data_IF_635121569988
#
_entry.id   IF_635121569988
#
_cell.length_a   1.000
_cell.length_b   1.000
_cell.length_c   1.000
_cell.angle_alpha   90.00
_cell.angle_beta   90.00
_cell.angle_gamma   90.00
#
_symmetry.space_group_name_H-M   'P 1'
#
loop_
_entity.id
_entity.type
_entity.pdbx_description
1 polymer ?
#
# COMPACT_ATOMS: atom_id res chain seq x y z
N UNK A 1 -4.46 15.45 21.03
CA UNK A 1 -4.08 14.23 19.83
C UNK A 1 -4.36 13.14 19.82
N UNK A 2 -5.30 12.70 19.19
CA UNK A 2 -5.79 11.07 19.09
C UNK A 2 -4.80 10.43 18.73
N UNK A 3 -4.34 8.82 19.30
CA UNK A 3 -3.63 8.10 19.66
C UNK A 3 -4.24 6.42 18.47
N UNK A 4 -3.89 6.04 17.41
CA UNK A 4 -4.49 5.26 17.24
C UNK A 4 -3.89 3.73 17.96
N UNK A 5 -2.99 3.39 18.31
CA UNK A 5 -2.56 2.23 19.15
C UNK A 5 -3.19 2.11 20.42
N UNK A 6 -3.48 3.35 21.07
CA UNK A 6 -4.20 3.56 22.42
C UNK A 6 -6.01 3.17 21.86
N UNK A 7 -6.68 3.38 21.01
CA UNK A 7 -7.90 3.34 21.07
C UNK A 7 -8.04 1.37 20.02
N UNK A 8 -6.73 0.71 19.15
CA UNK A 8 -7.12 -0.09 18.99
C UNK A 8 -6.53 -1.54 20.06
N UNK A 9 -5.54 -1.17 21.07
CA UNK A 9 -5.55 -1.59 22.06
C UNK A 9 -6.34 -2.18 23.24
N UNK A 10 -6.82 -0.87 23.54
CA UNK A 10 -8.67 -0.64 24.12
C UNK A 10 -9.53 -1.42 24.15
N UNK A 11 -9.82 -1.60 22.50
CA UNK A 11 -10.63 -2.20 21.43
C UNK A 11 -10.50 -3.91 21.49
N UNK A 12 -9.39 -4.13 20.91
CA UNK A 12 -8.82 -5.36 21.89
C UNK A 12 -8.58 -6.19 22.82
N UNK A 13 -8.42 -5.71 23.61
CA UNK A 13 -8.49 -5.74 25.13
C UNK A 13 -9.85 -6.11 24.99
N UNK A 14 -11.21 -5.37 24.91
CA UNK A 14 -12.27 -5.96 25.21
C UNK A 14 -12.74 -6.46 24.29
N UNK A 15 -12.78 -6.98 23.18
CA UNK A 15 -12.75 -8.13 22.22
C UNK A 15 -12.02 -9.33 22.75
N UNK A 16 -10.84 -9.31 23.44
CA UNK A 16 -10.23 -10.18 24.29
C UNK A 16 -11.07 -10.68 25.41
N UNK A 17 -11.75 -10.00 25.80
CA UNK A 17 -12.57 -10.27 27.34
C UNK A 17 -13.47 -11.14 26.60
N UNK A 18 -14.80 -10.80 25.61
CA UNK A 18 -15.85 -11.20 24.73
C UNK A 18 -15.48 -12.32 24.43
N UNK A 19 -14.33 -12.77 24.31
CA UNK A 19 -14.25 -13.85 23.31
C UNK A 19 -14.09 -15.29 24.44
N UNK A 20 -13.02 -15.17 25.58
CA UNK A 20 -13.23 -15.45 26.80
C UNK A 20 -14.27 -15.74 27.65
N UNK A 21 -15.29 -14.95 27.36
CA UNK A 21 -16.42 -14.60 28.08
C UNK A 21 -17.61 -15.78 27.82
N UNK A 22 -17.31 -15.80 26.07
CA UNK A 22 -18.29 -16.58 25.18
C UNK A 22 -18.05 -18.00 25.29
N UNK A 23 -16.69 -18.54 25.55
CA UNK A 23 -16.01 -19.78 25.74
C UNK A 23 -16.10 -20.35 26.77
N UNK A 24 -16.38 -19.74 28.26
CA UNK A 24 -16.74 -19.92 29.47
C UNK A 24 -18.07 -20.50 29.23
N UNK A 25 -19.21 -19.24 28.78
CA UNK A 25 -20.41 -19.34 28.67
C UNK A 25 -21.22 -20.82 28.19
N UNK A 26 -20.57 -21.12 26.74
CA UNK A 26 -20.08 -22.38 26.34
C UNK A 26 -20.23 -23.41 27.38
N UNK A 27 -19.04 -23.72 27.84
CA UNK A 27 -18.63 -24.50 28.75
C UNK A 27 -19.92 -24.78 29.82
N UNK A 28 -20.19 -23.30 30.48
CA UNK A 28 -21.07 -23.44 31.80
C UNK A 28 -22.38 -24.45 31.10
N UNK A 29 -22.84 -23.88 29.88
CA UNK A 29 -24.16 -24.81 29.50
C UNK A 29 -23.65 -26.08 28.69
N UNK A 30 -22.87 -26.35 28.95
CA UNK A 30 -22.14 -28.02 28.68
C UNK A 30 -22.22 -28.33 27.14
N UNK A 31 -22.31 -27.10 26.19
CA UNK A 31 -21.82 -26.57 24.81
C UNK A 31 -20.47 -26.97 24.33
N UNK A 32 -20.50 -28.44 23.54
CA UNK A 32 -19.37 -28.67 23.28
C UNK A 32 -18.67 -27.72 21.92
N UNK A 33 -17.60 -26.79 22.20
CA UNK A 33 -17.20 -26.12 21.59
C UNK A 33 -15.82 -26.76 20.31
N UNK A 34 -16.00 -26.67 19.47
CA UNK A 34 -14.85 -26.48 18.48
C UNK A 34 -14.12 -26.32 17.59
N UNK A 35 -12.74 -25.35 17.66
CA UNK A 35 -12.20 -24.76 16.96
C UNK A 35 -12.01 -25.15 16.08
N UNK A 36 -12.57 -25.67 14.99
CA UNK A 36 -12.01 -25.88 13.29
C UNK A 36 -13.42 -25.56 11.91
N UNK A 37 -12.69 -25.52 11.14
CA UNK A 37 -13.45 -25.65 9.69
C UNK A 37 -14.73 -26.93 9.48
N UNK A 38 -15.64 -26.67 9.46
CA UNK A 38 -16.82 -27.97 9.27
C UNK A 38 -17.08 -27.91 7.80
N UNK A 39 -17.32 -29.18 7.29
CA UNK A 39 -18.15 -29.02 5.91
C UNK A 39 -18.97 -30.47 6.02
N UNK A 40 -19.78 -30.31 5.40
CA UNK A 40 -20.92 -31.44 5.17
C UNK A 40 -20.28 -32.55 4.66
N UNK A 41 -20.51 -34.06 4.84
CA UNK A 41 -20.02 -35.18 3.99
C UNK A 41 -21.54 -35.89 3.60
N UNK A 42 -22.02 -35.58 4.34
CA UNK A 42 -23.82 -36.29 3.78
C UNK A 42 -24.77 -35.48 4.59
N UNK A 43 -26.09 -35.20 4.99
CA UNK A 43 -27.21 -34.60 5.31
C UNK A 43 -27.34 -34.30 6.98
N UNK A 44 -26.53 -35.30 7.63
CA UNK A 44 -26.25 -35.31 8.97
C UNK A 44 -24.76 -35.87 9.64
N UNK A 45 -23.92 -35.62 8.62
CA UNK A 45 -22.21 -35.72 9.42
C UNK A 45 -21.82 -34.56 8.55
N UNK A 46 -21.10 -33.89 9.78
CA UNK A 46 -19.97 -33.09 9.29
C UNK A 46 -18.32 -33.92 9.52
N UNK A 47 -17.41 -32.96 8.94
CA UNK A 47 -16.23 -33.54 8.84
C UNK A 47 -16.02 -31.92 8.85
N UNK A 48 -15.08 -32.19 10.64
CA UNK A 48 -14.19 -31.11 11.27
C UNK A 48 -12.65 -30.54 11.05
N UNK A 49 -12.02 -29.59 10.46
CA UNK A 49 -10.47 -29.34 10.58
C UNK A 49 -9.91 -28.23 11.21
N UNK A 50 -9.63 -29.16 11.93
CA UNK A 50 -8.45 -27.72 13.12
C UNK A 50 -7.15 -27.24 12.68
N UNK A 51 -6.83 -26.45 12.91
CA UNK A 51 -5.58 -25.35 12.93
C UNK A 51 -3.99 -26.45 12.78
N UNK A 52 -4.15 -27.63 12.96
CA UNK A 52 -3.24 -28.91 13.03
C UNK A 52 -3.46 -29.79 12.06
N UNK A 53 -4.69 -29.64 11.44
CA UNK A 53 -4.46 -30.63 10.07
C UNK A 53 -5.94 -31.88 10.67
N UNK A 54 -5.80 -31.64 12.11
CA UNK A 54 -6.53 -33.27 12.75
C UNK A 54 -7.94 -33.05 12.51
N UNK A 55 -8.42 -34.30 11.47
CA UNK A 55 -9.91 -34.32 11.03
C UNK A 55 -10.34 -35.04 12.42
N UNK A 56 -11.47 -34.75 12.70
CA UNK A 56 -12.65 -35.45 13.21
C UNK A 56 -14.28 -34.86 12.65
N UNK A 57 -14.60 -36.24 12.25
CA UNK A 57 -16.22 -36.89 12.50
C UNK A 57 -16.91 -36.45 13.40
N UNK A 58 -17.74 -35.92 13.08
CA UNK A 58 -19.58 -35.81 14.10
C UNK A 58 -20.65 -35.92 13.37
N UNK A 59 -21.53 -37.02 13.51
CA UNK A 59 -23.52 -37.38 13.42
C UNK A 59 -24.10 -36.11 14.26
N UNK A 60 -24.82 -35.59 13.96
CA UNK A 60 -26.34 -34.79 14.23
C UNK A 60 -27.56 -34.92 13.30
N UNK A 61 -28.57 -35.12 14.35
CA UNK A 61 -29.79 -35.05 14.22
C UNK A 61 -30.33 -33.86 13.45
N UNK A 62 -29.93 -32.83 14.04
CA UNK A 62 -30.33 -31.55 13.63
C UNK A 62 -29.18 -30.48 13.36
N UNK A 63 -29.12 -30.02 12.15
CA UNK A 63 -27.68 -28.49 12.09
C UNK A 63 -28.31 -27.72 11.55
N UNK A 64 -27.59 -26.53 12.30
CA UNK A 64 -28.30 -25.26 11.85
C UNK A 64 -26.70 -24.39 11.22
N UNK A 65 -27.01 -23.44 10.09
CA UNK A 65 -26.73 -23.18 9.20
C UNK A 65 -26.09 -21.48 10.38
N UNK A 66 -25.22 -21.38 10.22
CA UNK A 66 -25.12 -19.77 11.15
C UNK A 66 -23.53 -19.60 10.71
N UNK A 67 -22.82 -19.90 9.27
CA UNK A 67 -21.48 -19.06 9.18
C UNK A 67 -21.08 -17.90 8.82
N UNK A 68 -22.61 -16.80 8.76
CA UNK A 68 -22.62 -15.47 8.56
C UNK A 68 -21.59 -14.76 7.11
N UNK A 69 -21.56 -13.66 6.90
CA UNK A 69 -20.77 -13.20 5.96
C UNK A 69 -19.07 -12.63 5.87
N UNK A 70 -18.69 -12.92 4.95
CA UNK A 70 -16.85 -12.05 4.56
C UNK A 70 -17.05 -11.23 3.80
N UNK A 71 -16.05 -10.02 4.15
CA UNK A 71 -16.14 -8.93 3.04
C UNK A 71 -15.82 -9.48 1.65
N UNK A 72 -16.25 -8.86 0.42
CA UNK A 72 -15.87 -8.91 -1.30
C UNK A 72 -14.80 -7.93 -1.68
N UNK A 73 -13.69 -8.57 -2.06
CA UNK A 73 -12.96 -7.44 -3.19
C UNK A 73 -14.10 -7.44 -4.33
N UNK A 74 -13.28 -6.41 -5.21
CA UNK A 74 -13.43 -6.20 -6.31
C UNK A 74 -12.64 -6.87 -7.40
N UNK A 75 -12.89 -7.63 -8.06
CA UNK A 75 -12.18 -7.71 -9.18
C UNK A 75 -11.26 -6.91 -10.33
N UNK A 76 -10.47 -6.30 -9.39
CA UNK A 76 -9.50 -5.24 -10.06
C UNK A 76 -8.19 -5.58 -9.26
N UNK A 77 -7.31 -5.07 -10.30
CA UNK A 77 -5.79 -5.24 -10.15
C UNK A 77 -5.27 -4.77 -8.76
N UNK A 78 -4.36 -5.41 -8.12
CA UNK A 78 -3.97 -4.73 -6.86
C UNK A 78 -4.53 -4.85 -5.92
N UNK A 79 -5.74 -5.03 -5.81
CA UNK A 79 -6.85 -4.99 -4.34
C UNK A 79 -6.56 -6.29 -3.62
N UNK A 80 -6.53 -6.96 -3.84
CA UNK A 80 -6.28 -8.00 -2.65
C UNK A 80 -4.85 -7.71 -2.67
N UNK A 81 -3.87 -7.67 -3.09
CA UNK A 81 -2.51 -7.26 -2.37
C UNK A 81 -2.31 -6.10 -1.57
N UNK A 82 -3.00 -4.78 -1.71
CA UNK A 82 -2.46 -3.69 -1.36
C UNK A 82 -4.14 -3.22 -0.39
N UNK A 83 -4.85 -3.54 -1.26
CA UNK A 83 -6.30 -3.07 -0.01
C UNK A 83 -6.74 -4.13 1.15
N UNK A 84 -7.34 -3.38 2.22
CA UNK A 84 -7.71 -3.97 3.55
C UNK A 84 -9.62 -3.84 3.45
N UNK A 85 -9.68 -4.47 4.03
CA UNK A 85 -11.43 -4.81 4.87
C UNK A 85 -11.43 -4.22 5.99
N UNK A 86 -12.85 -4.37 6.48
CA UNK A 86 -13.43 -3.78 7.42
C UNK A 86 -12.71 -5.09 8.94
N UNK A 87 -12.37 -6.36 8.12
CA UNK A 87 -11.83 -7.33 8.55
C UNK A 87 -10.37 -6.81 9.54
N UNK A 88 -9.59 -6.35 8.71
CA UNK A 88 -8.52 -5.85 9.17
C UNK A 88 -8.25 -4.51 10.02
N UNK A 89 -9.35 -3.37 9.39
CA UNK A 89 -8.89 -2.09 10.20
C UNK A 89 -8.91 -2.29 11.79
N UNK A 90 -10.01 -3.17 11.93
CA UNK A 90 -10.07 -2.68 14.00
C UNK A 90 -8.88 -3.56 14.32
N UNK A 91 -8.03 -3.87 13.87
CA UNK A 91 -6.70 -4.62 14.39
C UNK A 91 -5.51 -4.15 13.62
N UNK A 92 -5.56 -3.06 12.78
CA UNK A 92 -4.31 -2.91 12.00
C UNK A 92 -3.48 -2.19 12.70
N UNK A 93 -2.33 -2.95 12.58
CA UNK A 93 -1.19 -2.38 13.34
C UNK A 93 -0.48 -1.11 13.22
N UNK A 94 -0.93 -0.39 12.16
CA UNK A 94 -0.10 1.08 12.24
C UNK A 94 -0.91 1.80 11.64
N UNK A 95 -1.32 3.56 11.99
CA UNK A 95 -2.41 4.03 11.80
C UNK A 95 -2.72 4.14 10.33
N UNK A 96 -4.00 4.06 9.70
CA UNK A 96 -3.96 3.91 8.55
C UNK A 96 -3.54 5.51 7.25
N UNK A 97 -3.79 6.80 8.35
CA UNK A 97 -3.04 8.00 7.57
C UNK A 97 -3.78 7.95 6.50
N UNK A 98 -3.79 8.47 5.53
CA UNK A 98 -4.27 9.11 4.79
C UNK A 98 -5.08 7.99 3.98
N UNK A 99 -6.64 7.86 3.89
CA UNK A 99 -7.17 7.06 3.63
C UNK A 99 -8.24 6.94 2.60
N UNK A 100 -8.47 6.15 1.66
CA UNK A 100 -9.30 5.88 0.51
C UNK A 100 -10.31 4.59 1.00
N UNK A 101 -11.87 4.67 1.07
CA UNK A 101 -13.37 4.02 1.32
C UNK A 101 -13.38 3.73 -0.19
N UNK A 102 -13.39 2.67 -0.26
CA UNK A 102 -14.00 2.03 -2.13
C UNK A 102 -15.31 1.78 -1.18
N UNK A 103 -16.66 2.11 -1.36
CA UNK A 103 -17.82 2.57 -1.37
C UNK A 103 -19.19 3.05 -0.88
N UNK A 104 -19.88 2.70 -0.75
CA UNK A 104 -20.90 3.23 0.05
C UNK A 104 -22.55 2.63 1.01
N UNK A 105 -21.73 1.72 1.22
CA UNK A 105 -22.63 1.15 2.52
C UNK A 105 -22.42 1.73 3.79
N UNK A 106 -23.19 1.06 4.61
CA UNK A 106 -22.83 1.81 6.47
C UNK A 106 -21.44 1.22 6.76
N UNK A 107 -21.22 0.59 6.74
CA UNK A 107 -19.92 0.10 7.36
C UNK A 107 -18.54 0.89 6.48
N UNK A 108 -18.77 1.37 5.20
CA UNK A 108 -18.08 2.16 4.51
C UNK A 108 -18.21 3.50 4.99
N UNK A 109 -19.10 4.13 5.57
CA UNK A 109 -19.81 5.48 5.86
C UNK A 109 -19.02 5.17 7.37
N UNK A 110 -19.12 4.58 7.99
CA UNK A 110 -18.83 4.75 9.56
C UNK A 110 -17.88 4.53 9.51
N UNK A 111 -16.68 3.83 8.87
CA UNK A 111 -15.62 3.85 8.49
C UNK A 111 -14.83 5.37 8.31
N UNK A 112 -15.54 5.51 7.33
CA UNK A 112 -14.98 6.82 6.94
C UNK A 112 -15.54 7.77 8.11
N UNK A 113 -16.44 8.02 8.23
CA UNK A 113 -17.00 8.73 9.90
C UNK A 113 -15.74 9.12 10.82
N UNK A 114 -15.79 7.78 11.58
CA UNK A 114 -14.58 7.91 12.27
C UNK A 114 -13.03 7.67 12.69
N UNK A 115 -12.45 7.29 10.96
CA UNK A 115 -11.62 8.31 10.66
C UNK A 115 -11.25 9.21 10.58
N UNK A 116 -12.21 10.05 9.48
CA UNK A 116 -12.30 11.71 9.87
C UNK A 116 -12.19 12.13 11.00
N UNK A 117 -13.19 11.85 12.16
CA UNK A 117 -13.30 12.52 13.41
C UNK A 117 -12.22 11.90 14.27
N UNK A 118 -11.06 11.32 14.16
CA UNK A 118 -10.31 11.06 14.77
C UNK A 118 -8.76 12.33 14.00
N UNK A 119 -9.35 13.24 12.63
CA UNK A 119 -8.45 13.94 12.34
C UNK A 119 -7.63 13.25 11.18
N UNK A 120 -8.31 12.10 10.22
CA UNK A 120 -7.51 11.69 9.41
C UNK A 120 -8.14 12.30 8.47
N UNK A 121 -7.13 12.15 7.17
CA UNK A 121 -7.67 12.78 5.87
C UNK A 121 -8.25 11.41 4.99
N UNK A 122 -9.48 11.28 4.63
CA UNK A 122 -10.31 10.31 4.66
C UNK A 122 -11.14 10.76 3.27
N UNK A 123 -11.43 9.94 1.84
CA UNK A 123 -11.91 10.14 1.01
C UNK A 123 -12.73 8.82 1.00
N UNK A 124 -14.20 8.78 0.43
CA UNK A 124 -15.20 8.21 -0.16
C UNK A 124 -15.57 8.12 -1.38
N UNK A 125 -15.26 6.96 -1.80
CA UNK A 125 -15.38 6.47 -3.48
C UNK A 125 -16.64 6.01 -3.86
N UNK A 126 -17.79 6.38 -4.40
CA UNK A 126 -18.88 6.10 -4.71
C UNK A 126 -19.56 5.88 -6.03
N UNK A 127 -19.69 4.76 -6.23
CA UNK A 127 -19.99 3.94 -7.58
C UNK A 127 -21.20 4.91 -8.06
N UNK A 128 -22.36 5.00 -7.20
CA UNK A 128 -24.11 5.47 -7.46
C UNK A 128 -24.30 6.73 -6.91
N UNK A 129 -25.28 5.70 -5.23
CA UNK A 129 -25.88 6.39 -4.40
C UNK A 129 -25.46 6.03 -2.80
N UNK A 130 -25.53 6.79 -2.11
CA UNK A 130 -25.15 6.17 -0.81
C UNK A 130 -26.18 5.31 0.03
N UNK A 131 -25.98 4.34 0.59
CA UNK A 131 -26.86 3.92 1.56
C UNK A 131 -27.69 2.84 0.75
N UNK A 132 -27.57 1.89 -0.50
CA UNK A 132 -28.55 1.72 -1.39
C UNK A 132 -29.44 0.93 -0.20
N UNK A 133 -30.38 1.02 -0.78
CA UNK A 133 -31.60 0.18 0.23
C UNK A 133 -32.26 1.05 1.07
N UNK A 134 -31.66 2.31 1.70
CA UNK A 134 -31.56 3.48 2.98
C UNK A 134 -32.96 4.18 2.05
N UNK A 135 -33.55 5.01 2.90
CA UNK A 135 -34.03 6.38 2.36
C UNK A 135 -33.41 6.88 1.91
N UNK A 136 -33.67 7.67 0.77
CA UNK A 136 -32.40 8.46 0.17
C UNK A 136 -32.40 9.89 0.41
N UNK A 137 -33.03 10.59 1.60
CA UNK A 137 -33.40 11.83 1.61
C UNK A 137 -32.51 12.00 2.99
N UNK A 138 -32.69 11.11 3.95
CA UNK A 138 -31.59 10.45 4.76
C UNK A 138 -30.30 10.11 4.76
N UNK A 139 -30.37 9.19 3.53
CA UNK A 139 -28.64 8.79 2.73
C UNK A 139 -28.06 10.37 2.74
N UNK A 140 -28.54 11.10 2.28
CA UNK A 140 -28.15 12.50 1.20
C UNK A 140 -27.85 13.10 2.35
N UNK A 141 -28.82 13.73 3.81
CA UNK A 141 -27.78 14.16 4.98
C UNK A 141 -26.97 13.57 5.38
N UNK A 142 -26.64 12.10 5.98
CA UNK A 142 -25.30 11.99 5.97
C UNK A 142 -24.69 12.46 5.21
N UNK A 143 -24.10 12.14 4.06
CA UNK A 143 -23.32 12.77 3.13
C UNK A 143 -22.92 14.08 3.34
N UNK A 144 -24.20 14.86 2.58
CA UNK A 144 -23.99 16.20 3.42
C UNK A 144 -23.36 16.39 4.88
N UNK A 145 -23.77 16.05 5.64
CA UNK A 145 -23.13 16.42 7.14
C UNK A 145 -21.65 15.81 6.66
N UNK A 146 -21.32 14.19 6.43
CA UNK A 146 -19.96 13.92 6.41
C UNK A 146 -18.67 14.91 5.72
N UNK A 147 -19.36 15.86 4.22
CA UNK A 147 -18.72 16.25 3.45
C UNK A 147 -18.20 17.72 4.69
N UNK A 148 -19.64 18.40 5.13
CA UNK A 148 -19.16 19.47 5.91
C UNK A 148 -18.08 19.34 7.18
N UNK A 149 -18.04 18.12 7.33
CA UNK A 149 -16.90 17.77 8.41
C UNK A 149 -15.78 16.99 8.44
N UNK A 150 -15.39 17.20 7.02
CA UNK A 150 -14.19 16.66 6.93
C UNK A 150 -13.88 15.87 5.66
N UNK A 151 -15.04 14.61 5.36
CA UNK A 151 -15.07 13.68 4.96
C UNK A 151 -14.84 14.05 3.59
N UNK A 152 -13.93 13.64 2.47
CA UNK A 152 -14.30 13.84 1.01
C UNK A 152 -14.74 12.91 0.50
N UNK A 153 -15.89 12.97 -0.66
CA UNK A 153 -16.31 12.13 -1.81
C UNK A 153 -16.29 12.17 -2.97
N UNK A 154 -15.37 10.97 -3.89
CA UNK A 154 -15.43 11.09 -5.14
C UNK A 154 -16.48 10.53 -5.81
N UNK A 155 -17.76 10.76 -6.25
CA UNK A 155 -19.07 10.51 -6.86
C UNK A 155 -19.06 10.23 -7.85
N UNK A 156 -20.12 9.56 -8.32
CA UNK A 156 -20.02 8.36 -9.40
C UNK A 156 -18.76 8.13 -10.11
N UNK A 157 -17.88 7.00 -9.01
CA UNK A 157 -16.13 6.69 -9.64
C UNK A 157 -16.27 5.77 -9.45
N UNK A 158 -15.39 5.08 -10.04
CA UNK A 158 -15.26 3.51 -9.83
C UNK A 158 -13.80 2.99 -9.70
N UNK A 159 -13.27 2.28 -8.73
CA UNK A 159 -11.49 1.90 -9.28
C UNK A 159 -11.74 0.97 -10.25
N UNK A 160 -9.95 1.36 -10.75
CA UNK A 160 -9.81 0.75 -12.02
C UNK A 160 -8.46 -0.25 -11.71
N UNK A 161 -7.53 0.43 -10.82
CA UNK A 161 -6.50 -0.14 -10.23
C UNK A 161 -5.74 0.41 -9.29
N UNK A 162 -5.57 -0.46 -7.88
CA UNK A 162 -5.01 -0.43 -6.94
C UNK A 162 -3.45 -0.58 -6.98
N UNK A 163 -2.71 0.35 -7.04
CA UNK A 163 -1.02 0.65 -7.33
C UNK A 163 -0.27 1.37 -6.24
N UNK A 164 0.55 0.92 -5.49
CA UNK A 164 1.26 1.30 -4.10
C UNK A 164 2.63 1.50 -4.94
N UNK A 165 3.09 0.57 -5.88
CA UNK A 165 4.22 0.33 -6.90
C UNK A 165 4.54 1.72 -7.29
N UNK A 166 5.91 2.34 -7.29
CA UNK A 166 5.93 3.50 -7.91
C UNK A 166 5.02 4.62 -7.73
N UNK A 167 4.90 5.08 -6.31
CA UNK A 167 4.44 6.54 -6.03
C UNK A 167 5.49 7.00 -5.73
N UNK A 168 6.12 8.12 -6.52
CA UNK A 168 6.80 9.07 -6.47
C UNK A 168 6.82 9.77 -4.89
N UNK A 169 8.11 10.14 -4.62
CA UNK A 169 8.46 10.71 -3.24
C UNK A 169 9.36 11.41 -3.23
N UNK A 170 9.68 12.92 -2.85
CA UNK A 170 10.33 13.52 -2.51
C UNK A 170 10.74 14.32 -1.66
N UNK A 171 11.82 14.22 -0.36
CA UNK A 171 12.05 14.91 0.37
C UNK A 171 12.75 16.16 0.34
N UNK A 172 11.78 17.46 0.79
CA UNK A 172 12.59 18.92 0.88
C UNK A 172 13.27 19.27 2.00
N UNK A 173 14.61 17.78 2.02
CA UNK A 173 16.01 18.61 2.65
C UNK A 173 16.27 19.36 1.85
N UNK A 174 17.16 19.97 2.72
CA UNK A 174 18.32 21.36 1.99
C UNK A 174 18.69 20.93 0.95
N UNK A 175 19.18 19.68 0.70
CA UNK A 175 19.81 19.43 -1.03
C UNK A 175 18.26 17.62 -1.14
N UNK A 176 17.81 18.47 -2.09
CA UNK A 176 16.69 17.23 -1.54
C UNK A 176 16.82 15.80 -2.37
N UNK A 177 15.90 15.12 -1.88
CA UNK A 177 15.64 13.91 -2.23
C UNK A 177 14.53 13.43 -3.32
N UNK A 178 14.67 12.57 -4.17
CA UNK A 178 14.04 12.18 -5.00
C UNK A 178 13.63 10.53 -4.71
N UNK A 179 12.60 9.86 -5.36
CA UNK A 179 12.50 8.42 -5.27
C UNK A 179 11.41 8.04 -6.08
N UNK A 180 11.29 6.95 -6.43
CA UNK A 180 10.29 6.11 -6.97
C UNK A 180 10.89 4.54 -6.78
N UNK A 181 9.70 3.55 -6.50
CA UNK A 181 9.73 2.40 -6.94
C UNK A 181 10.24 1.74 -5.02
N UNK A 182 11.51 0.61 -5.41
CA UNK A 182 12.10 -0.43 -4.56
C UNK A 182 12.93 0.44 -4.08
N UNK A 183 13.72 0.39 -2.54
CA UNK A 183 14.77 0.48 -2.15
C UNK A 183 15.91 -0.42 -2.71
N UNK A 184 17.44 -0.18 -2.63
CA UNK A 184 18.04 -1.39 -2.80
C UNK A 184 18.34 -2.49 -2.20
N UNK A 185 17.83 -2.34 -0.72
CA UNK A 185 17.63 -3.58 -0.07
C UNK A 185 16.17 -4.35 -0.32
N UNK A 186 15.22 -3.03 -0.33
CA UNK A 186 13.91 -4.38 -0.67
C UNK A 186 14.27 -4.81 -1.95
N UNK A 187 15.05 -4.20 -3.08
CA UNK A 187 14.56 -4.75 -4.18
C UNK A 187 15.66 -6.48 -4.14
N UNK A 188 16.35 -6.17 -3.16
CA UNK A 188 17.79 -7.39 -2.95
C UNK A 188 17.04 -8.61 -1.94
N UNK A 189 16.47 -7.90 -1.95
CA UNK A 189 15.43 -9.20 -0.84
C UNK A 189 13.61 -9.51 -1.20
N UNK A 190 13.56 -8.86 -2.17
CA UNK A 190 11.72 -8.90 -3.20
C UNK A 190 12.58 -9.94 -4.45
N UNK A 191 14.01 -9.38 -5.19
CA UNK A 191 14.10 -10.65 -6.67
C UNK A 191 15.60 -11.56 -6.53
N UNK A 192 16.30 -11.23 -5.36
CA UNK A 192 17.34 -11.63 -4.82
C UNK A 192 18.64 -10.82 -5.64
N UNK A 193 19.59 -10.86 -5.24
CA UNK A 193 20.98 -9.65 -4.93
C UNK A 193 21.44 -10.50 -6.74
N UNK A 194 21.71 -11.41 -7.10
CA UNK A 194 21.99 -12.18 -8.46
C UNK A 194 21.25 -11.44 -9.65
N UNK A 195 19.72 -10.99 -9.28
CA UNK A 195 18.99 -10.37 -10.25
C UNK A 195 19.38 -8.78 -10.42
N UNK A 196 19.80 -7.91 -9.28
CA UNK A 196 19.93 -6.56 -9.25
C UNK A 196 21.01 -6.50 -9.89
N UNK A 197 20.98 -5.03 -10.28
CA UNK A 197 22.09 -4.33 -11.28
C UNK A 197 21.89 -3.32 -10.78
N UNK A 198 22.96 -2.00 -10.27
CA UNK A 198 22.64 -0.53 -9.70
C UNK A 198 23.57 0.22 -10.24
N UNK A 199 23.16 0.94 -11.05
CA UNK A 199 23.54 2.01 -12.48
C UNK A 199 23.86 3.06 -11.77
N UNK A 200 25.13 3.54 -11.16
CA UNK A 200 24.99 5.32 -10.32
C UNK A 200 26.08 6.21 -11.03
N UNK A 201 25.96 7.46 -10.57
CA UNK A 201 26.62 7.99 -11.05
C UNK A 201 26.48 9.32 -9.87
N UNK A 202 27.70 9.68 -9.34
CA UNK A 202 27.92 11.61 -9.31
C UNK A 202 27.96 12.18 -10.32
N UNK A 203 27.26 13.02 -9.93
CA UNK A 203 26.79 14.66 -10.68
C UNK A 203 27.16 16.26 -10.33
N UNK A 204 27.85 16.85 -10.57
CA UNK A 204 27.49 18.59 -10.36
C UNK A 204 26.55 19.31 -11.03
N UNK A 205 25.53 19.96 -10.77
CA UNK A 205 24.58 20.90 -11.20
C UNK A 205 26.14 22.13 -11.68
N UNK A 206 25.36 22.53 -13.04
CA UNK A 206 26.29 23.49 -13.34
C UNK A 206 26.19 24.81 -13.00
N UNK A 207 25.41 24.91 -12.27
CA UNK A 207 24.92 26.33 -11.14
C UNK A 207 25.53 26.17 -10.05
N UNK A 208 26.31 25.10 -9.66
CA UNK A 208 27.44 24.52 -8.45
C UNK A 208 28.86 25.31 -9.09
N UNK A 209 29.17 25.31 -9.88
CA UNK A 209 30.66 25.36 -10.69
C UNK A 209 30.60 26.96 -10.23
N UNK A 210 29.73 28.25 -10.97
CA UNK A 210 30.49 29.03 -11.05
C UNK A 210 30.22 29.87 -9.23
N UNK A 211 28.99 29.25 -8.96
CA UNK A 211 28.74 29.32 -7.31
C UNK A 211 29.96 29.12 -6.12
N UNK A 212 30.83 28.06 -6.58
CA UNK A 212 31.83 27.68 -6.11
C UNK A 212 31.15 26.55 -4.72
N UNK A 213 30.18 26.19 -5.14
CA UNK A 213 29.46 25.80 -3.89
C UNK A 213 30.44 24.31 -4.20
N UNK A 214 30.74 23.37 -2.82
CA UNK A 214 31.75 22.18 -2.72
C UNK A 214 30.59 21.23 -3.69
N UNK A 215 31.62 20.61 -4.45
CA UNK A 215 31.32 19.28 -5.23
C UNK A 215 30.25 18.54 -4.25
N UNK A 216 28.74 18.83 -3.90
CA UNK A 216 28.07 18.94 -3.29
C UNK A 216 27.04 17.02 -3.65
N UNK A 217 27.90 16.62 -3.07
CA UNK A 217 27.78 14.99 -3.60
C UNK A 217 26.18 14.59 -3.98
N UNK A 218 25.51 15.18 -5.11
CA UNK A 218 24.53 15.04 -6.10
C UNK A 218 24.84 13.44 -6.90
N UNK A 219 23.91 12.84 -6.49
CA UNK A 219 24.33 11.26 -6.43
C UNK A 219 22.95 10.94 -7.37
N UNK A 220 22.93 9.76 -8.47
CA UNK A 220 22.14 9.17 -9.01
C UNK A 220 22.25 8.26 -9.41
N UNK A 221 21.04 6.94 -8.93
CA UNK A 221 21.02 5.90 -8.92
C UNK A 221 19.76 5.06 -9.58
N UNK A 222 19.67 3.83 -10.53
CA UNK A 222 18.77 3.12 -11.03
C UNK A 222 18.91 1.60 -11.24
N UNK A 223 18.09 1.30 -10.30
CA UNK A 223 17.64 -0.31 -9.62
C UNK A 223 17.56 -0.73 -10.88
N UNK A 224 18.03 -2.37 -11.45
CA UNK A 224 17.46 -2.67 -12.54
C UNK A 224 17.35 -4.24 -12.22
N UNK A 225 16.12 -4.58 -12.37
CA UNK A 225 16.29 -6.30 -12.20
C UNK A 225 16.57 -7.35 -13.68
N UNK A 226 17.74 -8.03 -13.68
CA UNK A 226 17.84 -8.44 -14.78
C UNK A 226 17.39 -9.83 -15.26
N UNK A 227 16.44 -10.12 -14.46
CA UNK A 227 15.47 -11.29 -14.47
C UNK A 227 14.36 -10.50 -15.41
N UNK A 228 14.23 -9.26 -15.64
CA UNK A 228 12.99 -8.94 -16.17
C UNK A 228 13.39 -7.59 -16.98
N UNK A 229 14.51 -8.67 -17.92
CA UNK A 229 15.23 -7.64 -19.16
C UNK A 229 15.51 -5.91 -18.74
N UNK A 230 16.01 -6.02 -17.86
CA UNK A 230 16.67 -4.77 -17.36
C UNK A 230 15.36 -3.65 -16.65
N UNK A 231 14.86 -4.08 -16.46
CA UNK A 231 13.38 -3.09 -16.11
C UNK A 231 13.65 -2.98 -14.95
N UNK A 232 13.41 -1.36 -14.76
CA UNK A 232 14.29 -0.58 -13.80
C UNK A 232 12.81 -0.38 -12.82
N UNK A 233 13.68 -1.04 -11.35
CA UNK A 233 12.51 -1.12 -10.29
C UNK A 233 12.47 -0.05 -8.94
N UNK A 234 13.70 0.52 -9.41
CA UNK A 234 13.58 1.63 -8.52
C UNK A 234 14.59 2.71 -8.96
N UNK A 235 14.22 3.93 -8.46
CA UNK A 235 14.70 5.67 -8.88
C UNK A 235 15.16 5.51 -7.90
N UNK A 236 16.28 6.65 -7.97
CA UNK A 236 16.91 7.47 -6.74
C UNK A 236 17.84 8.76 -6.80
N UNK A 237 17.39 9.90 -6.97
CA UNK A 237 18.22 11.55 -6.97
C UNK A 237 18.28 11.55 -6.02
N UNK A 238 19.43 12.40 -5.26
CA UNK A 238 19.85 13.57 -4.48
C UNK A 238 20.17 14.50 -5.33
N UNK A 239 19.73 15.88 -5.11
CA UNK A 239 20.31 17.33 -6.10
C UNK A 239 19.03 17.96 -5.41
N UNK A 240 19.58 19.35 -6.29
CA UNK A 240 18.61 20.34 -6.43
C UNK A 240 17.31 19.69 -7.43
N UNK A 241 16.00 20.30 -6.82
CA UNK A 241 14.83 19.75 -7.63
C UNK A 241 14.70 18.35 -8.09
N UNK A 242 14.81 17.70 -6.84
CA UNK A 242 14.83 16.24 -6.76
C UNK A 242 13.50 16.06 -7.34
N UNK A 243 12.06 17.01 -6.67
CA UNK A 243 11.05 16.84 -7.26
C UNK A 243 10.39 16.67 -8.52
N UNK A 244 11.01 17.68 -9.18
CA UNK A 244 10.87 18.08 -10.18
C UNK A 244 11.29 16.78 -11.39
N UNK A 245 12.50 16.64 -11.40
CA UNK A 245 13.33 15.71 -11.52
C UNK A 245 12.46 14.28 -11.54
N UNK A 246 12.30 13.76 -10.56
CA UNK A 246 11.78 12.77 -10.08
C UNK A 246 10.53 12.02 -10.87
N UNK A 247 9.02 13.56 -11.16
CA UNK A 247 8.04 13.19 -11.39
C UNK A 247 7.42 12.52 -12.82
N UNK A 248 8.70 12.84 -13.93
CA UNK A 248 8.97 12.46 -15.06
C UNK A 248 9.43 10.74 -15.19
N UNK A 249 10.28 10.67 -14.27
CA UNK A 249 10.68 8.97 -14.53
C UNK A 249 9.43 7.89 -14.04
N UNK A 250 8.88 8.53 -12.97
CA UNK A 250 7.53 7.92 -12.28
C UNK A 250 6.87 7.46 -13.55
N UNK A 251 6.19 8.32 -14.37
CA UNK A 251 5.55 7.98 -15.30
C UNK A 251 5.90 6.59 -16.60
N UNK A 252 7.58 6.58 -17.00
CA UNK A 252 8.40 6.08 -17.53
C UNK A 252 8.35 4.48 -16.89
N UNK A 253 8.66 4.39 -15.83
CA UNK A 253 8.33 3.26 -14.91
C UNK A 253 7.33 2.49 -14.55
N UNK A 254 5.91 3.67 -14.77
CA UNK A 254 5.00 2.82 -14.73
C UNK A 254 4.36 2.23 -16.01
N UNK A 255 4.89 2.85 -17.33
CA UNK A 255 5.12 2.23 -18.16
C UNK A 255 6.36 0.81 -18.73
N UNK A 256 6.69 0.71 -17.38
CA UNK A 256 7.94 -0.27 -17.38
C UNK A 256 9.40 -0.11 -18.27
N UNK A 257 9.57 0.94 -18.06
CA UNK A 257 10.91 1.63 -18.28
C UNK A 257 12.14 0.55 -17.88
N UNK A 258 13.30 0.22 -19.16
CA UNK A 258 14.05 -0.78 -18.85
C UNK A 258 15.00 0.04 -18.30
N UNK A 259 16.58 -0.24 -18.80
CA UNK A 259 17.86 0.43 -18.75
C UNK A 259 17.71 1.04 -19.96
N UNK A 260 17.73 0.04 -21.22
CA UNK A 260 18.05 0.98 -22.65
C UNK A 260 17.04 1.90 -22.79
N UNK A 261 15.74 2.11 -22.16
CA UNK A 261 15.04 2.81 -22.83
C UNK A 261 15.71 4.13 -22.25
N UNK A 262 16.24 4.37 -21.20
CA UNK A 262 17.04 5.32 -20.61
C UNK A 262 18.36 5.72 -21.32
N UNK A 263 19.16 4.70 -21.79
CA UNK A 263 20.57 5.05 -22.70
C UNK A 263 19.96 5.30 -23.84
N UNK A 264 18.58 5.21 -24.71
CA UNK A 264 18.31 5.47 -26.11
C UNK A 264 18.06 6.55 -25.71
N UNK A 265 17.19 7.29 -25.13
CA UNK A 265 16.87 8.99 -24.04
C UNK A 265 18.20 9.55 -24.38
N UNK A 266 17.42 10.57 -25.88
CA UNK A 266 18.54 12.21 -25.60
C UNK A 266 18.40 13.05 -24.29
N UNK A 267 19.62 13.37 -23.94
CA UNK A 267 19.60 14.56 -22.39
C UNK A 267 19.26 15.78 -22.87
N UNK A 268 18.74 16.58 -22.22
CA UNK A 268 18.51 17.76 -22.30
C UNK A 268 20.44 18.61 -21.67
N UNK A 269 20.56 19.13 -22.58
CA UNK A 269 22.04 19.57 -21.82
C UNK A 269 21.69 21.35 -21.60
N UNK A 270 21.81 21.85 -20.73
CA UNK A 270 22.41 21.70 -19.28
C UNK A 270 21.43 21.27 -18.19
N UNK A 271 21.05 20.18 -18.02
CA UNK A 271 20.44 19.83 -16.64
C UNK A 271 21.07 18.70 -15.63
N UNK A 272 20.30 18.41 -14.50
CA UNK A 272 20.40 17.38 -13.52
C UNK A 272 20.29 16.13 -13.97
N UNK A 273 19.01 16.35 -14.63
CA UNK A 273 18.27 14.93 -14.56
C UNK A 273 19.00 14.27 -15.97
N UNK A 274 20.01 14.73 -16.93
CA UNK A 274 20.46 14.00 -18.28
C UNK A 274 21.65 13.46 -17.89
N UNK A 275 21.91 13.05 -16.36
CA UNK A 275 22.90 11.96 -16.06
C UNK A 275 22.09 10.40 -15.79
N UNK A 276 20.95 10.48 -16.14
CA UNK A 276 20.59 9.26 -15.64
C UNK A 276 20.29 8.58 -17.62
N UNK A 277 20.30 9.27 -18.37
CA UNK A 277 20.47 9.36 -19.53
C UNK A 277 22.02 8.71 -20.19
N UNK A 278 22.90 8.91 -18.89
CA UNK A 278 24.08 8.54 -19.38
C UNK A 278 25.11 7.46 -18.50
N UNK A 279 24.31 7.21 -17.58
CA UNK A 279 25.45 5.98 -16.58
C UNK A 279 24.90 4.89 -16.99
N UNK A 280 26.60 4.34 -16.87
CA UNK A 280 26.92 3.05 -17.67
C UNK A 280 27.98 2.37 -15.89
N UNK A 281 28.81 2.95 -15.58
CA UNK A 281 28.72 2.22 -13.92
C UNK A 281 27.99 1.34 -13.12
N UNK A 282 28.20 0.53 -13.06
CA UNK A 282 27.67 -0.10 -11.62
C UNK A 282 28.45 -0.59 -10.64
N UNK A 283 27.26 -0.96 -9.55
CA UNK A 283 27.86 -0.89 -8.37
C UNK A 283 28.72 -2.56 -8.36
N UNK A 284 28.67 -3.31 -9.08
CA UNK A 284 28.95 -4.88 -9.15
C UNK A 284 30.20 -4.51 -10.21
N UNK A 285 30.61 -3.84 -10.53
CA UNK A 285 31.84 -3.16 -11.43
C UNK A 285 33.10 -2.96 -9.91
N UNK A 286 32.53 -2.34 -9.53
CA UNK A 286 33.57 -2.20 -8.33
C UNK A 286 34.35 -0.51 -8.55
N UNK A 287 33.99 0.28 -10.29
CA UNK A 287 34.40 1.36 -10.79
C UNK A 287 33.96 2.38 -9.80
N UNK A 288 35.05 3.17 -9.80
CA UNK A 288 34.68 4.60 -9.21
C UNK A 288 33.43 5.35 -10.16
N UNK A 289 32.48 6.12 -8.81
CA UNK A 289 31.45 7.07 -10.11
C UNK A 289 31.67 8.42 -9.71
N UNK A 290 33.05 8.81 -8.90
CA UNK A 290 33.78 10.12 -8.77
C UNK A 290 33.51 10.70 -10.21
N UNK A 291 32.96 11.84 -10.58
CA UNK A 291 32.62 12.79 -11.84
C UNK A 291 34.28 13.12 -11.50
N UNK A 292 35.58 12.79 -12.37
CA UNK A 292 36.80 13.79 -12.48
C UNK A 292 36.28 14.19 -13.51
N UNK A 293 36.08 16.04 -13.14
CA UNK A 293 35.81 17.04 -13.60
C UNK A 293 36.29 17.13 -15.13
N UNK A 294 35.92 18.18 -15.77
CA UNK A 294 36.83 19.20 -16.85
C UNK A 294 37.85 20.09 -16.35
#
# INVERSE_FOLDING_TARGET
QHNWDTLKNAVQDHIGSLNWNYRVQLRDKSVTYINGYAEFTDRHTIKTVNKRNKVQTFKAEKILLATGMRPRYPDIPGVKEFAITSDDLFSLRYCPGKTLTIGASYVSLECAGFLTGMGLDVTVMVRSILLRGFDQQMADMIGTYMEKHGTHFLRKCVPTRCDYINVPTTVFTPLEYGAIGYSEEDATDTFGEDNIEVYHAYFQPLEYTVAHRDEAGCYGKIICNKADGDRVVGFHILGPNAGEITQGYAVAMKCGATKEHFDTTIGIHPTCSEVFTTMDVTKASGLDVTTTGC
#
